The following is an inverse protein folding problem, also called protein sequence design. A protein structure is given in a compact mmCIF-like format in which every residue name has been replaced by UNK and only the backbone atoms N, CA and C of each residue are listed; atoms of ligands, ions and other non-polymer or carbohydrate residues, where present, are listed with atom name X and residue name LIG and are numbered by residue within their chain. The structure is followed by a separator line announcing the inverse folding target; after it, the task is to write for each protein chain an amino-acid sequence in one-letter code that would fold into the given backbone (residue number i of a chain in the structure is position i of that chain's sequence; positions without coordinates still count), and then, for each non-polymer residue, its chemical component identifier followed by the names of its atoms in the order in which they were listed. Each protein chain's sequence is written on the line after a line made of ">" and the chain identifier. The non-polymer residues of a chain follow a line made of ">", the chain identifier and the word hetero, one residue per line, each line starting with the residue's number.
data_IF_951518747223
#
_entry.id   IF_951518747223
#
_cell.length_a   1.000
_cell.length_b   1.000
_cell.length_c   1.000
_cell.angle_alpha   90.00
_cell.angle_beta   90.00
_cell.angle_gamma   90.00
#
_symmetry.space_group_name_H-M   'P 1'
#
loop_
_entity.id
_entity.type
_entity.pdbx_description
1 polymer ?
#
# COMPACT_ATOMS: atom_id res chain seq x y z
N UNK A 1 -8.63 21.49 35.81
CA UNK A 1 -8.43 20.26 35.38
C UNK A 1 -9.19 19.89 33.94
N UNK A 2 -7.66 19.40 33.52
CA UNK A 2 -7.83 19.31 31.80
C UNK A 2 -8.69 17.66 31.57
N UNK A 3 -9.94 18.01 31.16
CA UNK A 3 -10.54 16.71 30.80
C UNK A 3 -9.41 15.84 30.09
N UNK A 4 -8.95 14.91 30.78
CA UNK A 4 -8.65 13.63 29.50
C UNK A 4 -9.57 13.58 28.68
N UNK A 5 -9.88 13.60 27.37
CA UNK A 5 -10.24 13.05 26.06
C UNK A 5 -9.83 12.03 26.40
N UNK A 6 -10.99 10.77 26.32
CA UNK A 6 -10.87 8.94 26.26
C UNK A 6 -10.49 9.35 24.75
N UNK A 7 -9.39 9.28 24.13
CA UNK A 7 -9.18 9.09 22.79
C UNK A 7 -8.78 7.72 22.48
N UNK A 8 -9.23 6.60 23.23
CA UNK A 8 -9.01 5.29 22.87
C UNK A 8 -10.25 4.90 21.94
N UNK A 9 -11.39 5.25 21.96
CA UNK A 9 -12.25 5.43 21.17
C UNK A 9 -12.00 5.37 19.75
N UNK A 10 -11.89 6.73 18.71
CA UNK A 10 -11.37 7.56 18.09
C UNK A 10 -10.22 7.17 17.52
N UNK A 11 -8.79 6.40 18.28
CA UNK A 11 -7.92 5.59 18.15
C UNK A 11 -8.52 4.00 17.62
N UNK A 12 -8.94 3.16 18.21
CA UNK A 12 -9.67 2.13 17.79
C UNK A 12 -10.76 2.23 16.27
N UNK A 13 -11.21 3.42 15.96
CA UNK A 13 -12.40 3.18 14.76
C UNK A 13 -11.63 3.39 13.58
N UNK A 14 -10.24 4.24 14.12
CA UNK A 14 -9.58 4.79 13.04
C UNK A 14 -8.34 4.00 12.51
N UNK A 15 -8.57 2.73 13.81
CA UNK A 15 -6.90 1.90 13.30
C UNK A 15 -7.75 0.52 12.56
N UNK A 16 -9.11 0.43 12.40
CA UNK A 16 -10.22 -0.56 12.01
C UNK A 16 -10.52 -0.68 10.27
N UNK A 17 -10.51 1.20 10.62
CA UNK A 17 -10.68 1.91 9.18
C UNK A 17 -8.82 1.86 8.18
N UNK A 18 -8.04 1.92 8.84
CA UNK A 18 -6.80 1.57 8.07
C UNK A 18 -6.31 0.37 7.73
N UNK A 19 -6.97 -0.65 8.71
CA UNK A 19 -7.05 -2.03 8.49
C UNK A 19 -7.48 -2.37 6.82
N UNK A 20 -9.15 -2.22 6.99
CA UNK A 20 -9.95 -2.48 6.20
C UNK A 20 -9.72 -1.41 4.88
N UNK A 21 -9.10 -0.71 4.93
CA UNK A 21 -8.82 0.28 3.55
C UNK A 21 -7.05 -0.83 3.33
N UNK A 22 -6.37 -1.16 4.40
CA UNK A 22 -5.05 -2.27 3.68
C UNK A 22 -5.69 -3.68 2.84
N UNK A 23 -6.98 -4.40 3.79
CA UNK A 23 -7.62 -5.32 3.10
C UNK A 23 -8.11 -5.31 2.12
N UNK A 24 -8.73 -4.04 1.54
CA UNK A 24 -9.36 -4.05 0.17
C UNK A 24 -8.27 -3.63 -0.44
N UNK A 25 -7.53 -2.80 -0.73
CA UNK A 25 -6.69 -2.56 -1.76
C UNK A 25 -5.69 -4.01 -1.99
N UNK A 26 -5.08 -4.36 -0.77
CA UNK A 26 -4.21 -5.80 -1.34
C UNK A 26 -5.41 -6.80 -2.09
N UNK A 27 -6.87 -7.09 -2.01
CA UNK A 27 -7.19 -7.73 -2.63
C UNK A 27 -7.55 -7.37 -4.98
N UNK A 28 -7.27 -6.36 -5.13
CA UNK A 28 -6.48 -6.04 -6.15
C UNK A 28 -5.60 -7.00 -6.61
N UNK A 29 -4.64 -6.78 -6.09
CA UNK A 29 -3.86 -8.13 -6.48
C UNK A 29 -4.36 -9.78 -6.71
N UNK A 30 -5.06 -10.15 -6.02
CA UNK A 30 -6.30 -11.35 -6.13
C UNK A 30 -7.23 -11.49 -7.69
N UNK A 31 -7.32 -10.41 -7.57
CA UNK A 31 -8.39 -9.79 -8.38
C UNK A 31 -7.89 -9.82 -10.34
N UNK A 32 -6.85 -9.77 -10.07
CA UNK A 32 -6.20 -9.77 -11.49
C UNK A 32 -5.60 -10.76 -12.67
N UNK A 33 -5.13 -11.84 -11.34
CA UNK A 33 -4.92 -13.33 -12.23
C UNK A 33 -6.51 -14.23 -12.03
N UNK A 34 -7.67 -13.63 -11.31
CA UNK A 34 -9.05 -14.13 -11.36
C UNK A 34 -9.49 -13.88 -12.29
N UNK A 35 -9.32 -12.52 -12.71
CA UNK A 35 -10.36 -12.02 -14.10
C UNK A 35 -9.42 -12.50 -15.84
N UNK A 36 -8.46 -12.43 -15.09
CA UNK A 36 -7.84 -13.05 -16.33
C UNK A 36 -7.82 -14.39 -16.62
N UNK A 37 -8.38 -15.22 -15.47
CA UNK A 37 -8.78 -16.42 -16.07
C UNK A 37 -10.04 -16.62 -16.43
N UNK A 38 -11.25 -15.58 -16.03
CA UNK A 38 -12.86 -15.64 -16.82
C UNK A 38 -13.02 -14.98 -17.76
N UNK A 39 -11.89 -13.94 -17.93
CA UNK A 39 -12.28 -12.83 -19.00
C UNK A 39 -11.90 -13.34 -20.26
N UNK A 40 -10.72 -14.31 -20.06
CA UNK A 40 -9.66 -14.75 -21.12
C UNK A 40 -8.52 -13.13 -21.52
N UNK A 41 -8.57 -12.19 -20.49
CA UNK A 41 -7.65 -11.15 -20.65
C UNK A 41 -6.32 -11.53 -20.69
N UNK A 42 -5.73 -10.63 -21.42
CA UNK A 42 -4.28 -10.36 -21.70
C UNK A 42 -3.55 -9.83 -20.00
N UNK A 43 -2.47 -9.65 -20.25
CA UNK A 43 -1.81 -9.04 -18.80
C UNK A 43 -2.02 -7.66 -18.81
N UNK A 44 -2.04 -6.92 -20.03
CA UNK A 44 -2.03 -5.82 -20.10
C UNK A 44 -3.59 -5.49 -19.54
N UNK A 45 -4.57 -6.17 -19.88
CA UNK A 45 -6.12 -5.83 -19.75
C UNK A 45 -6.31 -6.40 -18.20
N UNK A 46 -5.74 -7.26 -18.02
CA UNK A 46 -6.07 -7.59 -16.43
C UNK A 46 -5.82 -6.73 -15.72
N UNK A 47 -4.40 -6.23 -16.01
CA UNK A 47 -3.65 -5.13 -15.04
C UNK A 47 -4.78 -3.59 -14.87
N UNK A 48 -5.34 -3.54 -15.75
CA UNK A 48 -6.26 -2.14 -15.89
C UNK A 48 -7.18 -1.86 -14.49
N UNK A 49 -7.35 -3.51 -13.73
CA UNK A 49 -7.94 -3.31 -12.21
C UNK A 49 -7.24 -1.90 -11.92
N UNK A 50 -5.71 -2.20 -11.83
CA UNK A 50 -4.64 -1.48 -10.59
C UNK A 50 -4.71 0.07 -11.49
N UNK A 51 -4.75 0.28 -12.62
CA UNK A 51 -5.69 1.30 -13.09
C UNK A 51 -6.77 2.02 -12.72
N UNK A 52 -8.07 1.57 -12.72
CA UNK A 52 -8.76 1.93 -12.52
C UNK A 52 -9.33 2.17 -11.21
N UNK A 53 -9.01 1.47 -10.27
CA UNK A 53 -8.69 2.03 -8.90
C UNK A 53 -7.74 3.02 -8.69
N UNK A 54 -6.34 2.72 -8.81
CA UNK A 54 -5.64 3.83 -8.11
C UNK A 54 -5.31 5.46 -9.06
N UNK A 55 -6.08 5.53 -10.33
CA UNK A 55 -6.24 6.72 -11.07
C UNK A 55 -7.85 7.57 -10.21
N UNK A 56 -8.46 6.89 -9.17
CA UNK A 56 -9.25 6.99 -8.84
C UNK A 56 -9.19 7.93 -7.62
N UNK A 57 -7.80 7.93 -6.82
CA UNK A 57 -6.81 8.29 -6.26
C UNK A 57 -6.72 9.60 -6.60
N UNK A 58 -6.19 9.72 -7.94
CA UNK A 58 -5.63 10.74 -8.40
C UNK A 58 -6.73 12.23 -8.44
N UNK A 59 -7.84 11.54 -9.18
CA UNK A 59 -9.11 12.09 -9.72
C UNK A 59 -9.51 12.81 -8.41
N UNK A 60 -9.96 11.85 -7.33
CA UNK A 60 -10.10 12.15 -6.42
C UNK A 60 -9.41 13.55 -5.48
N UNK A 61 -7.97 13.21 -5.30
CA UNK A 61 -6.92 13.73 -4.42
C UNK A 61 -7.18 15.29 -5.56
N UNK A 62 -6.87 15.17 -6.74
CA UNK A 62 -7.09 16.71 -7.66
C UNK A 62 -8.88 17.17 -7.28
N UNK A 63 -9.22 16.89 -6.86
CA UNK A 63 -10.77 17.02 -6.93
C UNK A 63 -10.89 18.13 -6.03
N UNK A 64 -10.45 17.24 -4.94
CA UNK A 64 -10.22 18.07 -2.84
C UNK A 64 -9.26 19.22 -3.14
N UNK A 65 -7.97 18.98 -3.74
CA UNK A 65 -7.06 20.19 -4.03
C UNK A 65 -7.64 21.54 -5.04
N UNK A 66 -8.06 21.37 -5.89
CA UNK A 66 -9.19 22.22 -6.67
C UNK A 66 -10.19 22.70 -5.71
N UNK A 67 -10.97 22.29 -4.66
CA UNK A 67 -11.50 22.42 -4.13
C UNK A 67 -11.11 23.64 -3.01
N UNK A 68 -10.42 22.72 -2.46
CA UNK A 68 -9.55 23.87 -1.52
C UNK A 68 -9.09 24.99 -2.27
N UNK A 69 -8.61 25.16 -3.08
CA UNK A 69 -8.18 26.15 -3.86
C UNK A 69 -8.72 27.14 -3.89
N UNK A 70 -10.08 27.24 -4.17
CA UNK A 70 -11.12 27.94 -4.40
C UNK A 70 -12.04 28.43 -3.42
N UNK A 71 -11.41 28.12 -2.25
CA UNK A 71 -11.80 28.24 -0.50
C UNK A 71 -13.43 27.28 -0.23
N UNK A 72 -13.57 26.01 -0.95
CA UNK A 72 -14.17 25.72 -0.88
C UNK A 72 -14.16 23.95 -0.15
N UNK A 73 -12.95 23.95 0.57
CA UNK A 73 -12.47 22.86 0.87
C UNK A 73 -13.53 21.73 1.51
N UNK A 74 -13.53 20.80 1.42
CA UNK A 74 -14.68 19.26 1.84
C UNK A 74 -14.54 19.31 3.63
N UNK A 75 -13.02 19.02 3.88
CA UNK A 75 -12.75 19.05 5.29
C UNK A 75 -13.21 20.29 6.10
N UNK A 76 -12.99 21.60 5.55
CA UNK A 76 -13.45 22.85 6.37
C UNK A 76 -14.61 22.89 6.46
N UNK A 77 -15.27 22.58 5.42
CA UNK A 77 -16.95 23.05 5.39
C UNK A 77 -17.71 21.85 5.94
N UNK A 78 -17.29 20.23 5.94
CA UNK A 78 -17.95 18.81 6.63
C UNK A 78 -17.64 18.55 7.95
N UNK A 79 -16.37 18.72 8.19
CA UNK A 79 -15.17 17.86 9.08
C UNK A 79 -14.26 16.49 8.87
N UNK A 80 -13.64 16.27 9.38
CA UNK A 80 -13.02 15.03 9.29
C UNK A 80 -13.57 14.04 9.41
N UNK A 81 -14.88 13.53 10.50
CA UNK A 81 -15.79 12.80 10.71
C UNK A 81 -16.78 12.36 9.49
N UNK A 82 -17.33 13.72 9.57
CA UNK A 82 -18.82 13.04 8.05
C UNK A 82 -17.69 12.98 6.87
N UNK A 83 -16.46 13.30 5.92
CA UNK A 83 -15.68 13.39 5.04
C UNK A 83 -15.45 11.57 5.17
N UNK A 84 -15.17 11.02 6.23
CA UNK A 84 -14.70 9.64 6.66
C UNK A 84 -15.90 9.11 6.28
N UNK A 85 -17.36 9.69 7.29
CA UNK A 85 -18.64 8.66 6.81
C UNK A 85 -18.52 8.65 5.19
N UNK A 86 -18.81 10.03 4.49
CA UNK A 86 -19.04 9.97 2.68
C UNK A 86 -18.24 8.90 2.72
N UNK A 87 -16.78 9.00 2.62
CA UNK A 87 -16.13 7.92 2.15
C UNK A 87 -15.85 6.33 1.98
N UNK A 88 -16.92 6.10 3.22
CA UNK A 88 -16.83 4.61 3.90
C UNK A 88 -18.66 4.38 2.99
N UNK A 89 -19.33 5.48 3.33
CA UNK A 89 -20.75 5.08 2.16
C UNK A 89 -20.34 4.38 0.48
N UNK A 90 -19.77 5.87 0.44
CA UNK A 90 -19.15 5.34 -1.07
C UNK A 90 -18.44 3.96 -1.64
N UNK A 91 -17.65 4.10 -0.19
CA UNK A 91 -16.94 2.48 -0.32
C UNK A 91 -18.20 1.23 -0.64
N UNK A 92 -18.81 1.47 0.87
CA UNK A 92 -19.67 0.49 0.77
C UNK A 92 -20.86 0.10 -0.61
N UNK A 93 -21.51 1.55 -0.95
CA UNK A 93 -22.09 1.21 -2.35
C UNK A 93 -20.75 0.98 -3.56
N UNK A 94 -19.83 0.87 -3.95
CA UNK A 94 -19.15 0.22 -4.63
C UNK A 94 -18.90 -0.88 -4.48
N UNK A 95 -18.68 -1.71 -3.11
CA UNK A 95 -18.83 -2.79 -2.87
C UNK A 95 -20.26 -3.60 -3.19
N UNK A 96 -21.03 -3.18 -3.07
CA UNK A 96 -22.50 -3.83 -2.90
C UNK A 96 -22.41 -3.44 -4.93
N UNK A 97 -22.25 -2.67 -5.71
CA UNK A 97 -22.16 -2.75 -6.65
C UNK A 97 -21.29 -3.76 -7.82
N UNK A 98 -20.12 -3.81 -6.99
CA UNK A 98 -19.07 -5.12 -7.38
C UNK A 98 -19.66 -6.22 -7.34
N UNK A 99 -20.36 -6.83 -5.99
CA UNK A 99 -21.47 -8.14 -5.44
C UNK A 99 -22.45 -8.29 -6.22
N UNK A 100 -22.94 -6.89 -6.88
CA UNK A 100 -24.28 -7.46 -8.25
C UNK A 100 -23.66 -7.69 -9.65
N UNK A 101 -22.52 -6.76 -9.77
CA UNK A 101 -22.15 -7.27 -10.78
C UNK A 101 -21.72 -8.94 -11.38
N UNK A 102 -21.12 -9.20 -10.22
CA UNK A 102 -20.75 -10.63 -10.36
C UNK A 102 -22.31 -11.65 -10.23
N UNK A 103 -23.06 -11.16 -9.49
CA UNK A 103 -24.71 -11.78 -9.34
C UNK A 103 -24.86 -11.90 -10.96
N UNK A 104 -24.80 -10.36 -11.43
CA UNK A 104 -25.34 -10.46 -12.70
C UNK A 104 -24.88 -10.92 -13.82
N UNK A 105 -23.43 -11.68 -13.27
CA UNK A 105 -22.31 -12.04 -14.51
C UNK A 105 -21.88 -10.96 -15.92
N UNK A 106 -21.62 -9.51 -15.26
CA UNK A 106 -22.08 -8.29 -16.06
C UNK A 106 -20.53 -8.75 -16.57
N UNK A 107 -20.49 -7.88 -17.43
CA UNK A 107 -18.54 -7.75 -18.25
C UNK A 107 -17.94 -7.01 -17.84
N UNK A 108 -16.47 -7.25 -17.87
CA UNK A 108 -15.35 -6.78 -16.77
C UNK A 108 -15.52 -4.85 -17.06
N UNK A 109 -15.79 -4.50 -17.52
CA UNK A 109 -16.14 -2.71 -17.57
C UNK A 109 -17.03 -2.78 -16.17
N UNK A 110 -18.12 -3.33 -15.70
CA UNK A 110 -18.59 -2.79 -14.72
C UNK A 110 -18.11 -3.38 -13.34
N UNK A 111 -16.81 -4.05 -13.38
CA UNK A 111 -16.12 -3.99 -12.43
C UNK A 111 -15.28 -3.04 -11.89
N UNK A 112 -14.69 -2.49 -13.55
CA UNK A 112 -13.52 -1.41 -13.27
C UNK A 112 -14.19 -0.18 -12.38
N UNK A 113 -15.47 -0.25 -13.28
CA UNK A 113 -16.41 1.09 -12.49
C UNK A 113 -16.37 1.30 -11.00
N UNK A 114 -16.75 0.37 -10.83
CA UNK A 114 -16.98 -0.52 -9.44
C UNK A 114 -15.88 -0.26 -8.44
N UNK A 115 -14.66 -0.71 -9.15
CA UNK A 115 -13.46 -0.36 -8.39
C UNK A 115 -13.10 0.88 -8.49
N UNK A 116 -13.16 1.78 -9.60
CA UNK A 116 -13.08 3.34 -9.60
C UNK A 116 -13.74 3.93 -8.54
N UNK A 117 -15.17 3.49 -8.16
CA UNK A 117 -15.89 4.29 -7.37
C UNK A 117 -15.79 3.75 -5.93
N UNK A 118 -14.86 2.42 -5.46
CA UNK A 118 -14.00 2.59 -4.92
C UNK A 118 -13.22 2.98 -3.94
N UNK A 119 -11.83 3.53 -5.30
CA UNK A 119 -10.92 4.11 -5.18
C UNK A 119 -11.29 5.46 -5.07
N UNK A 120 -12.41 6.16 -5.30
CA UNK A 120 -12.73 7.47 -5.03
C UNK A 120 -13.30 7.60 -2.96
N UNK A 121 -13.99 6.44 -2.44
CA UNK A 121 -14.58 6.56 -1.84
C UNK A 121 -13.14 6.22 -0.17
N UNK A 122 -11.71 5.45 -0.97
CA UNK A 122 -10.99 5.44 -0.15
C UNK A 122 -9.87 6.41 -0.14
N UNK A 123 -10.21 7.28 -0.95
CA UNK A 123 -9.69 8.81 -1.57
C UNK A 123 -10.02 10.08 -0.06
N UNK A 124 -11.24 9.60 0.03
CA UNK A 124 -12.15 10.55 0.95
C UNK A 124 -11.70 10.20 2.61
N UNK A 125 -11.08 8.71 2.55
CA UNK A 125 -10.78 8.13 3.60
C UNK A 125 -9.27 8.54 4.26
N UNK A 126 -8.93 8.57 2.70
CA UNK A 126 -7.48 8.72 2.77
C UNK A 126 -6.76 10.61 3.04
N UNK A 127 -7.67 11.15 2.66
CA UNK A 127 -7.24 13.14 2.72
C UNK A 127 -7.70 13.02 4.21
N UNK A 128 -8.77 12.25 4.93
CA UNK A 128 -9.06 12.47 5.93
C UNK A 128 -8.58 11.99 7.24
N UNK A 129 -8.46 10.56 7.23
CA UNK A 129 -7.92 10.14 8.21
C UNK A 129 -6.47 10.12 8.65
N UNK A 130 -5.38 10.46 8.00
CA UNK A 130 -4.14 10.83 8.06
C UNK A 130 -3.75 11.99 8.88
N UNK A 131 -4.37 13.15 9.01
CA UNK A 131 -4.24 14.22 9.14
C UNK A 131 -5.29 14.18 10.85
N UNK A 132 -6.56 13.31 10.93
CA UNK A 132 -6.98 13.09 11.70
C UNK A 132 -6.46 12.43 12.94
N UNK A 133 -5.96 11.40 12.42
CA UNK A 133 -4.84 10.51 13.62
C UNK A 133 -3.89 11.40 14.34
N UNK A 134 -3.27 12.40 13.30
CA UNK A 134 -2.54 13.22 13.46
C UNK A 134 -2.66 14.27 14.81
N UNK A 135 -3.80 14.30 14.73
CA UNK A 135 -4.28 15.29 15.32
C UNK A 135 -4.68 15.04 17.29
N UNK A 136 -5.09 13.53 16.96
CA UNK A 136 -5.78 12.89 18.17
C UNK A 136 -5.07 13.07 19.40
N UNK A 137 -4.54 14.30 20.19
CA UNK A 137 -3.82 13.97 20.73
C UNK A 137 -2.51 15.12 21.23
N UNK A 138 -1.37 14.86 21.59
CA UNK A 138 -0.96 15.41 21.98
C UNK A 138 0.54 15.43 19.97
N UNK A 139 1.01 16.68 20.22
CA UNK A 139 1.85 16.68 19.07
C UNK A 139 3.09 16.49 19.17
N UNK A 140 4.10 15.64 19.87
CA UNK A 140 5.06 15.21 20.43
C UNK A 140 4.42 13.78 20.00
N UNK A 141 3.40 13.26 20.24
CA UNK A 141 2.97 11.79 19.77
C UNK A 141 2.62 11.03 18.56
N UNK A 142 2.26 12.56 17.46
CA UNK A 142 1.34 12.28 16.59
C UNK A 142 1.85 11.46 15.35
N UNK A 143 3.36 10.84 15.35
CA UNK A 143 4.03 10.13 14.26
C UNK A 143 3.88 8.77 14.79
N UNK A 144 3.58 8.65 16.13
CA UNK A 144 3.86 7.37 16.84
C UNK A 144 2.31 6.78 16.58
N UNK A 145 1.58 7.88 16.68
CA UNK A 145 -0.05 7.31 16.07
C UNK A 145 -0.11 7.06 14.79
N UNK A 146 0.34 7.74 14.05
CA UNK A 146 -0.15 7.44 12.79
C UNK A 146 1.08 6.12 11.77
N UNK A 147 1.74 6.44 12.49
CA UNK A 147 2.61 4.86 12.31
C UNK A 147 2.05 3.57 12.66
N UNK A 148 1.17 3.67 14.25
CA UNK A 148 0.43 2.30 14.64
C UNK A 148 -0.80 2.29 13.65
N UNK A 149 -1.12 3.15 13.33
CA UNK A 149 -2.52 2.90 12.20
C UNK A 149 -2.39 2.50 10.93
N UNK A 150 -1.03 3.02 10.18
CA UNK A 150 -0.36 2.39 9.30
C UNK A 150 0.07 1.42 9.20
N UNK A 151 0.56 0.46 10.39
CA UNK A 151 1.05 -0.82 10.87
C UNK A 151 -0.22 -1.56 10.73
N UNK A 152 -1.74 -1.74 11.33
CA UNK A 152 -2.65 -1.85 11.25
C UNK A 152 -3.43 -1.66 9.49
N UNK A 153 -2.63 -0.57 8.69
CA UNK A 153 -3.04 -1.14 7.24
C UNK A 153 -2.27 -2.32 6.53
N UNK A 154 -0.95 -2.20 7.51
CA UNK A 154 -0.08 -3.60 6.60
C UNK A 154 -0.56 -4.68 7.21
N UNK A 155 -1.42 -4.56 8.43
CA UNK A 155 -1.74 -5.92 8.53
C UNK A 155 -3.13 -6.35 7.86
N UNK A 156 -3.75 -5.42 7.56
CA UNK A 156 -4.73 -5.82 6.34
C UNK A 156 -4.46 -5.98 5.42
N UNK A 157 -3.34 -5.68 4.55
CA UNK A 157 -2.81 -5.77 3.27
C UNK A 157 -1.79 -7.06 3.26
N UNK A 158 -1.78 -7.63 3.88
CA UNK A 158 -1.14 -8.82 4.32
C UNK A 158 -2.03 -9.95 4.72
N UNK A 159 -2.84 -9.79 5.06
CA UNK A 159 -4.25 -10.98 5.63
C UNK A 159 -4.86 -10.94 4.18
N UNK A 160 -5.18 -9.40 3.15
CA UNK A 160 -5.93 -9.41 2.35
C UNK A 160 -5.52 -11.09 1.32
N UNK A 161 -4.34 -11.03 0.69
CA UNK A 161 -4.16 -11.82 -0.46
C UNK A 161 -4.62 -13.65 0.37
N UNK A 162 -3.89 -13.30 1.43
CA UNK A 162 -4.08 -14.80 2.39
C UNK A 162 -5.61 -15.07 2.08
N UNK A 163 -6.13 -14.65 2.83
CA UNK A 163 -8.11 -14.61 3.01
C UNK A 163 -8.64 -14.51 1.65
N UNK A 164 -8.42 -13.64 0.91
CA UNK A 164 -9.35 -12.78 -0.15
C UNK A 164 -9.24 -14.48 -1.20
N UNK A 165 -7.73 -14.70 -1.51
CA UNK A 165 -7.35 -16.56 -2.04
C UNK A 165 -7.80 -17.37 -1.65
N UNK A 166 -7.62 -17.38 -0.64
CA UNK A 166 -8.63 -18.95 0.22
C UNK A 166 -10.18 -18.97 -0.39
N UNK A 167 -10.69 -17.88 0.09
CA UNK A 167 -12.57 -17.32 -0.14
C UNK A 167 -12.38 -17.37 -1.85
N UNK A 168 -11.98 -16.75 -2.41
CA UNK A 168 -12.35 -16.69 -4.05
C UNK A 168 -11.82 -17.92 -4.47
N UNK A 169 -10.69 -18.34 -4.15
CA UNK A 169 -10.18 -19.93 -5.16
C UNK A 169 -10.56 -20.97 -4.37
N UNK A 170 -10.49 -21.28 -3.34
CA UNK A 170 -10.93 -22.70 -2.44
C UNK A 170 -12.38 -23.05 -2.25
N UNK A 171 -13.21 -21.53 -1.89
CA UNK A 171 -14.26 -21.82 -1.34
C UNK A 171 -15.56 -20.96 -1.93
N UNK A 172 -15.54 -20.04 -2.87
CA UNK A 172 -16.50 -19.65 -3.59
C UNK A 172 -16.34 -19.62 -5.04
N UNK A 173 -15.06 -20.56 -5.65
CA UNK A 173 -15.08 -20.77 -6.87
C UNK A 173 -15.49 -22.31 -7.47
N UNK A 174 -15.70 -23.08 -6.64
CA UNK A 174 -15.92 -24.28 -6.70
C UNK A 174 -17.47 -24.65 -6.96
N UNK A 175 -18.17 -23.51 -5.89
CA UNK A 175 -19.64 -23.68 -6.25
C UNK A 175 -20.53 -22.12 -7.32
N UNK A 176 -19.77 -21.70 -7.77
CA UNK A 176 -19.51 -20.92 -8.66
C UNK A 176 -19.26 -20.86 -10.42
N UNK A 177 -20.00 -19.75 -11.29
CA UNK A 177 -19.41 -20.02 -12.39
C UNK A 177 -19.14 -18.64 -12.82
N UNK A 178 -18.36 -18.57 -13.49
CA UNK A 178 -17.78 -16.93 -14.14
C UNK A 178 -17.32 -16.47 -12.96
N UNK A 179 -17.82 -15.29 -13.26
CA UNK A 179 -17.24 -13.59 -12.02
C UNK A 179 -17.79 -13.88 -10.82
N UNK A 180 -18.92 -14.90 -10.82
CA UNK A 180 -19.65 -15.01 -8.94
C UNK A 180 -18.82 -15.61 -7.63
N UNK A 181 -17.69 -15.94 -7.91
CA UNK A 181 -16.94 -16.44 -6.87
C UNK A 181 -16.28 -14.81 -6.37
N UNK A 182 -16.52 -13.62 -6.61
CA UNK A 182 -16.14 -12.50 -5.76
C UNK A 182 -17.35 -12.08 -5.10
N UNK A 183 -18.48 -12.70 -5.72
CA UNK A 183 -19.72 -11.87 -4.98
C UNK A 183 -20.00 -11.69 -3.79
N UNK A 184 -19.40 -13.16 -3.19
CA UNK A 184 -19.82 -13.14 -1.41
C UNK A 184 -18.89 -12.13 -0.99
N UNK A 185 -17.35 -11.90 -1.08
CA UNK A 185 -16.65 -11.28 -0.25
C UNK A 185 -16.80 -9.86 -0.64
N UNK A 186 -17.11 -9.70 -1.68
CA UNK A 186 -17.43 -8.05 -2.02
C UNK A 186 -18.82 -7.60 -1.29
N UNK A 187 -19.59 -8.67 -0.85
CA UNK A 187 -20.54 -8.41 -0.41
C UNK A 187 -20.88 -8.06 1.03
N UNK A 188 -19.96 -9.17 1.97
CA UNK A 188 -19.27 -8.81 3.13
C UNK A 188 -19.00 -7.81 3.34
N UNK A 189 -17.84 -7.29 2.16
CA UNK A 189 -16.93 -6.04 2.40
C UNK A 189 -17.98 -4.87 2.70
N UNK A 190 -18.43 -4.74 1.83
CA UNK A 190 -20.28 -4.24 1.97
C UNK A 190 -20.63 -3.62 3.25
N UNK A 191 -21.12 -5.01 3.49
CA UNK A 191 -21.41 -5.05 4.51
C UNK A 191 -20.59 -4.54 5.97
N UNK A 192 -19.37 -4.78 5.95
CA UNK A 192 -18.78 -4.34 7.24
C UNK A 192 -18.26 -2.95 7.12
N UNK A 193 -17.94 -2.46 5.83
CA UNK A 193 -17.76 -0.88 5.29
C UNK A 193 -18.70 0.27 5.34
N UNK A 194 -20.32 -0.17 5.77
CA UNK A 194 -21.70 0.22 6.25
C UNK A 194 -21.50 0.12 7.52
N UNK A 195 -21.53 -1.07 8.01
CA UNK A 195 -21.56 -0.74 9.49
C UNK A 195 -20.39 -0.28 10.63
N UNK A 196 -19.28 -0.04 9.52
CA UNK A 196 -17.77 1.07 9.89
C UNK A 196 -18.25 2.19 9.97
N UNK A 197 -19.36 2.61 9.20
CA UNK A 197 -19.56 3.95 8.51
C UNK A 197 -21.05 4.47 9.58
N UNK A 198 -21.54 3.20 9.91
CA UNK A 198 -22.63 3.78 10.64
C UNK A 198 -22.00 4.09 12.36
N UNK A 199 -21.36 3.08 12.14
CA UNK A 199 -20.40 3.21 14.05
C UNK A 199 -19.51 4.62 14.31
N UNK A 200 -18.80 4.82 13.28
CA UNK A 200 -17.86 6.35 12.99
C UNK A 200 -19.06 7.47 12.87
N UNK A 201 -20.03 7.30 12.43
CA UNK A 201 -21.04 8.32 12.74
C UNK A 201 -21.85 8.40 13.85
N UNK A 202 -21.98 7.47 14.71
CA UNK A 202 -22.56 7.28 15.70
C UNK A 202 -21.92 7.72 16.55
N UNK A 203 -20.54 7.70 16.95
CA UNK A 203 -19.14 7.38 17.88
C UNK A 203 -19.28 9.03 18.18
N UNK A 204 -19.21 9.50 19.56
CA UNK A 204 -18.60 10.98 20.04
C UNK A 204 -17.50 10.76 19.75
N UNK A 205 -16.72 11.44 18.67
CA UNK A 205 -15.52 11.14 18.12
C UNK A 205 -15.32 12.99 18.13
N UNK A 206 -14.52 13.61 18.86
CA UNK A 206 -14.21 15.00 18.97
C UNK A 206 -13.72 16.03 17.70
N UNK A 207 -14.04 16.44 17.00
CA UNK A 207 -13.37 16.62 15.83
C UNK A 207 -12.22 17.52 16.38
N UNK A 208 -11.02 17.74 15.79
CA UNK A 208 -9.77 19.10 16.57
C UNK A 208 -10.56 19.93 15.10
N UNK A 209 -9.74 21.46 15.84
CA UNK A 209 -10.19 22.53 15.56
C UNK A 209 -9.18 22.62 14.29
N UNK A 210 -9.71 22.94 13.11
CA UNK A 210 -9.31 23.39 12.10
C UNK A 210 -8.90 24.82 11.78
N UNK A 211 -7.83 24.84 11.84
CA UNK A 211 -6.71 26.43 12.31
C UNK A 211 -7.12 27.04 10.32
N UNK A 212 -7.49 27.85 10.13
CA UNK A 212 -7.52 28.13 8.94
C UNK A 212 -6.23 28.84 8.62
N UNK A 213 -5.70 28.25 7.66
CA UNK A 213 -4.30 28.56 6.91
C UNK A 213 -4.10 29.92 6.82
N UNK A 214 -3.36 30.71 7.12
CA UNK A 214 -3.05 31.94 6.47
C UNK A 214 -2.71 31.44 5.22
N UNK A 215 -2.86 32.37 4.21
CA UNK A 215 -2.50 31.65 2.69
C UNK A 215 -1.21 32.83 1.91
N UNK A 216 -0.50 33.50 3.28
CA UNK A 216 -0.27 34.52 2.77
C UNK A 216 1.74 34.58 1.73
N UNK A 217 2.09 33.34 1.53
CA UNK A 217 3.46 32.81 1.30
C UNK A 217 3.12 33.06 -0.38
N UNK A 218 3.26 33.85 -0.90
CA UNK A 218 3.06 34.25 -2.70
C UNK A 218 4.60 33.17 -3.26
N UNK A 219 5.40 32.51 -2.50
CA UNK A 219 6.32 31.73 -3.13
C UNK A 219 6.19 30.38 -3.56
N UNK A 220 5.85 30.17 -5.38
CA UNK A 220 5.77 29.14 -5.64
C UNK A 220 6.35 27.49 -5.34
N UNK A 221 5.76 26.59 -4.98
CA UNK A 221 6.36 25.73 -4.79
C UNK A 221 7.33 24.78 -5.52
N UNK A 222 6.94 25.23 -7.07
CA UNK A 222 7.91 25.01 -8.22
C UNK A 222 9.59 25.49 -7.89
N UNK A 223 9.89 26.28 -7.31
CA UNK A 223 11.37 26.55 -7.01
C UNK A 223 12.01 25.58 -6.25
N UNK A 224 11.38 24.28 -5.70
CA UNK A 224 12.10 23.41 -4.85
C UNK A 224 12.10 22.35 -5.47
N UNK A 225 13.14 22.25 -6.09
CA UNK A 225 13.76 20.35 -6.91
C UNK A 225 13.37 19.25 -6.45
N UNK A 226 13.85 19.47 -5.21
CA UNK A 226 13.87 18.00 -4.19
C UNK A 226 12.24 18.27 -4.22
N UNK A 227 11.28 18.78 -3.87
CA UNK A 227 10.38 18.15 -3.67
C UNK A 227 9.96 17.85 -4.96
N UNK A 228 10.14 18.12 -6.24
CA UNK A 228 9.29 17.28 -7.66
C UNK A 228 10.05 16.13 -7.68
N UNK A 229 10.99 16.13 -7.38
CA UNK A 229 12.35 14.80 -7.55
C UNK A 229 11.78 13.70 -6.49
N UNK A 230 10.97 14.03 -5.24
CA UNK A 230 10.35 13.29 -4.13
C UNK A 230 8.74 13.09 -4.72
N UNK A 231 8.38 13.78 -5.47
CA UNK A 231 7.14 13.25 -5.99
C UNK A 231 7.13 12.76 -7.13
N UNK A 232 8.32 12.77 -8.04
CA UNK A 232 8.95 11.38 -9.55
C UNK A 232 9.18 10.27 -8.18
N UNK A 233 9.80 10.29 -7.09
CA UNK A 233 10.38 9.15 -5.94
C UNK A 233 8.88 8.46 -5.83
N UNK A 234 8.05 9.32 -5.26
CA UNK A 234 6.43 8.68 -5.21
C UNK A 234 5.80 7.68 -6.18
N UNK A 235 6.23 8.44 -7.56
CA UNK A 235 5.65 7.47 -8.40
C UNK A 235 6.19 6.58 -8.57
N UNK A 236 7.29 6.98 -8.86
CA UNK A 236 8.30 5.32 -9.07
C UNK A 236 8.16 4.17 -7.82
N UNK A 237 7.92 4.51 -7.02
CA UNK A 237 8.08 3.63 -5.50
C UNK A 237 6.73 2.96 -5.70
N UNK A 238 5.98 3.53 -5.60
CA UNK A 238 4.14 3.26 -5.72
C UNK A 238 4.23 2.27 -7.04
N UNK A 239 4.51 2.90 -8.08
CA UNK A 239 4.43 2.43 -8.81
C UNK A 239 5.50 0.59 -8.97
N UNK A 240 6.09 0.98 -8.39
CA UNK A 240 7.28 -0.61 -8.79
C UNK A 240 6.62 -1.36 -7.44
N UNK A 241 6.12 -1.01 -6.02
CA UNK A 241 5.36 -1.89 -5.00
C UNK A 241 4.45 -2.41 -5.67
N UNK A 242 3.01 -1.75 -5.80
CA UNK A 242 1.73 -1.97 -6.61
C UNK A 242 2.52 -3.19 -7.91
N UNK A 243 3.47 -2.78 -8.86
CA UNK A 243 3.85 -3.47 -10.12
C UNK A 243 4.62 -4.94 -9.81
N UNK A 244 5.02 -4.78 -8.98
CA UNK A 244 5.53 -6.51 -8.08
C UNK A 244 4.20 -6.90 -7.44
N UNK A 245 4.06 -6.45 -6.58
CA UNK A 245 2.56 -7.07 -6.23
C UNK A 245 1.11 -7.44 -6.75
N UNK A 246 1.03 -6.79 -7.71
CA UNK A 246 -0.05 -7.30 -9.01
C UNK A 246 0.44 -8.45 -9.80
N UNK A 247 1.63 -8.60 -10.10
CA UNK A 247 2.37 -9.51 -11.31
C UNK A 247 2.39 -11.05 -10.51
N UNK A 248 3.29 -10.36 -9.03
CA UNK A 248 3.52 -12.01 -8.43
C UNK A 248 2.56 -13.25 -8.55
N UNK A 249 0.95 -13.41 -8.30
CA UNK A 249 1.06 -14.64 -8.85
C UNK A 249 0.88 -14.99 -9.87
N UNK A 250 0.91 -14.18 -10.93
CA UNK A 250 0.81 -14.54 -12.58
C UNK A 250 2.20 -15.05 -12.56
N UNK A 251 3.19 -14.19 -12.33
CA UNK A 251 4.63 -14.78 -11.89
C UNK A 251 5.43 -16.10 -11.73
N UNK A 252 4.51 -16.35 -10.19
CA UNK A 252 4.58 -17.55 -9.61
C UNK A 252 3.98 -19.00 -10.07
N UNK A 253 2.67 -18.66 -10.86
CA UNK A 253 2.02 -19.94 -11.67
C UNK A 253 2.79 -19.82 -13.04
N UNK A 254 3.35 -19.25 -13.54
CA UNK A 254 4.08 -19.03 -14.73
C UNK A 254 5.21 -19.68 -14.45
N UNK A 255 5.94 -19.83 -13.88
CA UNK A 255 7.63 -19.90 -13.55
C UNK A 255 7.75 -21.31 -13.49
N UNK A 256 6.52 -21.53 -12.27
CA UNK A 256 6.36 -23.31 -11.63
C UNK A 256 5.78 -23.51 -12.63
N UNK A 257 5.17 -23.72 -14.12
CA UNK A 257 4.67 -24.19 -15.03
C UNK A 257 3.39 -25.12 -14.71
N UNK A 258 2.25 -23.94 -13.64
CA UNK A 258 1.20 -24.25 -13.56
C UNK A 258 1.40 -25.24 -11.85
N UNK A 259 2.62 -25.96 -11.44
CA UNK A 259 2.55 -26.45 -10.20
C UNK A 259 2.54 -26.17 -8.72
N UNK A 260 2.34 -24.62 -9.23
CA UNK A 260 1.77 -23.72 -7.98
C UNK A 260 0.66 -23.46 -9.13
N UNK A 261 -0.25 -23.67 -7.49
CA UNK A 261 -1.62 -23.00 -7.92
C UNK A 261 -1.80 -21.57 -7.76
N UNK A 262 -3.55 -20.75 -8.19
CA UNK A 262 -3.48 -19.38 -7.91
C UNK A 262 -3.63 -19.53 -6.31
N UNK A 263 -4.44 -20.11 -5.62
CA UNK A 263 -4.61 -20.45 -4.51
C UNK A 263 -3.30 -20.22 -3.68
N UNK A 264 -2.18 -21.28 -3.62
CA UNK A 264 -0.96 -21.29 -3.45
C UNK A 264 -0.13 -19.69 -3.40
N UNK A 265 -0.34 -19.35 -4.81
CA UNK A 265 0.63 -18.39 -5.21
C UNK A 265 0.12 -17.23 -4.23
N UNK A 266 -1.40 -16.91 -3.68
CA UNK A 266 -1.90 -15.59 -3.63
C UNK A 266 -1.33 -16.13 -1.97
N UNK A 267 -1.12 -17.19 -1.24
CA UNK A 267 -0.45 -17.41 -0.10
C UNK A 267 0.71 -16.53 0.00
N UNK A 268 1.41 -17.27 -0.72
CA UNK A 268 2.93 -16.72 -0.79
C UNK A 268 3.12 -15.11 -1.37
N UNK A 269 1.68 -14.86 -1.86
CA UNK A 269 2.09 -12.96 -1.99
C UNK A 269 1.83 -12.13 -0.61
N UNK A 270 0.99 -13.00 0.61
CA UNK A 270 0.55 -12.50 1.90
C UNK A 270 2.21 -12.35 2.41
N UNK A 271 3.23 -13.19 2.24
CA UNK A 271 4.39 -12.90 2.35
C UNK A 271 5.39 -11.74 1.96
N UNK A 272 5.32 -11.01 0.55
CA UNK A 272 5.58 -9.70 -0.26
C UNK A 272 4.61 -8.57 0.78
N UNK A 273 3.40 -8.59 1.00
CA UNK A 273 2.86 -7.43 2.00
C UNK A 273 2.96 -7.96 3.59
N UNK A 274 2.99 -8.65 4.10
CA UNK A 274 3.53 -8.70 5.06
C UNK A 274 5.38 -8.58 5.10
N UNK A 275 5.75 -8.85 4.42
CA UNK A 275 7.42 -8.24 4.48
C UNK A 275 7.50 -6.80 4.37
N UNK A 276 6.16 -5.99 3.97
CA UNK A 276 6.18 -4.47 4.41
C UNK A 276 5.61 -4.59 5.48
N UNK A 277 4.89 -5.26 6.25
CA UNK A 277 4.68 -4.77 7.19
C UNK A 277 6.02 -5.05 8.55
N UNK A 278 6.36 -6.37 8.61
CA UNK A 278 8.01 -6.77 9.20
C UNK A 278 8.85 -5.55 9.04
N UNK A 279 9.25 -4.89 7.97
CA UNK A 279 9.69 -3.80 7.66
C UNK A 279 9.07 -2.66 8.50
N UNK A 280 8.06 -2.41 8.64
CA UNK A 280 7.69 -0.91 9.01
C UNK A 280 7.61 -1.39 10.83
N UNK A 281 7.62 -2.30 10.79
CA UNK A 281 7.55 -2.85 12.34
C UNK A 281 9.32 -2.23 12.89
N UNK A 282 9.94 -2.77 12.27
CA UNK A 282 11.49 -2.63 12.27
C UNK A 282 11.85 -1.67 12.44
N UNK A 283 11.15 -0.63 11.59
CA UNK A 283 11.66 0.41 11.29
C UNK A 283 11.24 2.05 12.15
N UNK A 284 10.18 1.29 12.86
CA UNK A 284 9.40 2.41 13.75
C UNK A 284 10.01 2.29 14.99
N UNK A 285 10.58 1.02 15.60
CA UNK A 285 11.72 1.17 16.43
C UNK A 285 12.72 1.66 16.04
N UNK A 286 13.50 1.33 15.31
CA UNK A 286 15.21 1.70 14.40
C UNK A 286 15.29 3.00 14.45
N UNK A 287 14.32 3.95 14.10
CA UNK A 287 13.87 5.16 14.49
C UNK A 287 13.47 5.99 15.59
N UNK A 288 13.40 5.02 16.51
CA UNK A 288 13.05 5.46 17.76
C UNK A 288 13.79 6.06 18.80
N UNK A 289 13.60 7.04 19.69
CA UNK A 289 14.56 7.51 20.55
C UNK A 289 14.91 6.54 21.99
N UNK A 290 14.40 5.34 21.59
CA UNK A 290 14.68 3.90 22.73
C UNK A 290 16.75 4.10 22.49
N UNK A 291 17.33 3.40 23.71
CA UNK A 291 18.75 2.91 23.70
C UNK A 291 18.57 1.50 22.95
N UNK A 292 19.81 1.93 21.80
CA UNK A 292 20.19 0.94 20.68
C UNK A 292 19.94 -0.68 20.97
N UNK A 293 20.40 -1.21 22.64
CA UNK A 293 20.57 -2.37 23.11
C UNK A 293 19.10 -3.34 22.30
N UNK A 294 18.06 -2.17 23.53
CA UNK A 294 16.48 -2.59 23.60
C UNK A 294 15.95 -2.72 22.45
N UNK A 295 16.58 -1.62 21.23
CA UNK A 295 15.86 -1.56 19.94
C UNK A 295 16.06 -2.92 18.93
N UNK A 296 17.53 -3.38 19.03
CA UNK A 296 17.61 -5.02 18.99
C UNK A 296 16.35 -6.03 19.12
N UNK A 297 16.47 -5.94 20.37
CA UNK A 297 15.48 -7.27 21.34
C UNK A 297 14.07 -6.78 20.72
N UNK A 298 13.50 -5.13 20.22
CA UNK A 298 12.15 -4.92 20.31
C UNK A 298 12.25 -5.17 18.89
N UNK A 299 13.26 -5.53 17.66
CA UNK A 299 12.85 -5.83 16.57
C UNK A 299 12.97 -7.44 16.36
N UNK A 300 13.39 -7.89 17.09
CA UNK A 300 13.63 -9.14 16.76
C UNK A 300 12.67 -9.68 17.43
N UNK A 301 11.66 -9.57 18.69
CA UNK A 301 10.45 -9.93 18.76
C UNK A 301 9.29 -9.47 17.63
N UNK A 302 9.25 -8.49 17.24
CA UNK A 302 8.03 -7.77 16.17
C UNK A 302 8.24 -8.39 14.96
N UNK A 303 9.42 -9.07 14.78
CA UNK A 303 10.17 -9.83 13.81
C UNK A 303 9.22 -11.11 13.74
N UNK A 304 10.09 -11.79 14.77
CA UNK A 304 9.13 -13.16 15.44
C UNK A 304 7.75 -13.16 15.28
N UNK A 305 6.87 -12.32 15.57
CA UNK A 305 5.71 -12.00 16.31
C UNK A 305 5.05 -12.07 14.83
N UNK A 306 5.04 -10.81 14.09
CA UNK A 306 5.03 -10.80 12.98
C UNK A 306 5.14 -11.55 11.74
N UNK A 307 6.08 -12.44 11.72
CA UNK A 307 6.42 -14.07 11.04
C UNK A 307 5.81 -14.85 11.21
N UNK A 308 5.27 -15.26 12.53
CA UNK A 308 4.78 -16.34 12.96
C UNK A 308 3.36 -16.29 12.65
N UNK A 309 2.54 -14.61 12.73
CA UNK A 309 1.38 -14.68 12.04
C UNK A 309 1.31 -14.81 10.51
N UNK A 310 1.70 -14.44 10.07
CA UNK A 310 2.12 -14.78 8.61
C UNK A 310 1.87 -16.37 8.12
N UNK A 311 2.62 -16.88 8.81
CA UNK A 311 3.32 -18.56 8.90
C UNK A 311 2.04 -19.45 9.31
N UNK A 312 1.43 -19.00 10.70
CA UNK A 312 0.29 -19.57 11.02
C UNK A 312 -0.97 -19.87 9.87
N UNK A 313 -1.28 -18.51 9.89
CA UNK A 313 -2.52 -18.26 8.80
C UNK A 313 -2.16 -19.15 7.43
N UNK A 314 -1.44 -18.97 6.74
CA UNK A 314 -0.60 -19.62 5.60
C UNK A 314 -0.87 -21.11 5.81
N UNK A 315 -0.15 -21.46 7.09
CA UNK A 315 0.14 -22.98 7.18
C UNK A 315 -1.36 -23.63 7.45
N UNK A 316 -2.37 -23.01 8.11
CA UNK A 316 -3.55 -23.53 8.59
C UNK A 316 -4.70 -23.30 7.24
N UNK A 317 -4.40 -22.14 7.01
CA UNK A 317 -5.33 -22.45 5.50
C UNK A 317 -4.90 -22.56 4.02
N UNK A 318 -3.45 -22.77 4.04
CA UNK A 318 -2.91 -23.38 2.66
C UNK A 318 -1.95 -24.27 2.62
N UNK A 319 -1.69 -24.98 3.71
CA UNK A 319 -0.70 -26.33 4.23
C UNK A 319 0.34 -25.97 3.97
N UNK A 320 0.87 -24.55 3.86
CA UNK A 320 2.33 -24.12 3.51
C UNK A 320 3.17 -24.05 4.24
N UNK A 321 4.40 -25.53 4.07
CA UNK A 321 5.25 -25.86 5.55
C UNK A 321 6.17 -24.79 5.79
N UNK A 322 7.09 -24.99 6.94
CA UNK A 322 8.19 -24.35 7.17
C UNK A 322 9.10 -24.29 6.30
N UNK A 323 9.52 -25.12 5.94
CA UNK A 323 10.64 -25.93 4.20
C UNK A 323 10.59 -25.08 3.58
N UNK A 324 9.07 -24.69 2.78
CA UNK A 324 9.08 -24.07 2.09
C UNK A 324 9.17 -22.32 2.08
N UNK A 325 9.40 -22.06 3.79
CA UNK A 325 8.87 -20.28 3.94
C UNK A 325 10.68 -20.36 4.20
N UNK A 326 11.52 -20.79 4.64
CA UNK A 326 12.46 -20.75 5.06
C UNK A 326 13.93 -19.56 4.89
N UNK A 327 13.61 -19.39 3.19
CA UNK A 327 14.04 -18.60 2.64
C UNK A 327 13.28 -17.69 2.82
N UNK A 328 12.49 -17.02 3.13
CA UNK A 328 12.49 -15.51 3.60
C UNK A 328 12.77 -15.15 5.16
N UNK A 329 13.27 -15.77 5.89
CA UNK A 329 14.21 -15.84 7.29
C UNK A 329 15.28 -15.38 6.54
N UNK A 330 15.83 -15.81 5.45
CA UNK A 330 17.41 -15.03 5.47
C UNK A 330 17.28 -13.45 4.84
N UNK A 331 16.26 -13.92 4.26
CA UNK A 331 15.50 -11.86 3.61
C UNK A 331 15.45 -11.44 4.80
N UNK A 332 14.92 -11.77 5.68
CA UNK A 332 14.54 -10.97 7.10
C UNK A 332 15.64 -10.57 7.73
N UNK A 333 16.78 -11.38 7.93
CA UNK A 333 18.17 -11.56 8.22
C UNK A 333 18.40 -10.23 7.74
N UNK A 334 18.69 -10.51 6.12
CA UNK A 334 19.59 -9.81 5.11
C UNK A 334 18.73 -8.03 5.43
N UNK A 335 17.48 -7.87 5.80
CA UNK A 335 17.01 -6.47 5.65
C UNK A 335 17.11 -6.11 7.44
N UNK A 336 17.40 -7.10 7.91
CA UNK A 336 17.65 -6.67 9.89
C UNK A 336 19.60 -5.54 9.75
N UNK A 337 19.57 -6.33 9.12
CA UNK A 337 20.95 -5.95 8.63
C UNK A 337 21.50 -4.47 7.76
N UNK A 338 20.30 -4.33 7.12
CA UNK A 338 20.43 -3.14 6.05
C UNK A 338 19.79 -2.08 6.81
N UNK A 339 18.78 -2.14 7.89
CA UNK A 339 18.32 -1.22 9.17
C UNK A 339 19.58 -0.93 9.88
N UNK A 340 20.91 -1.44 10.30
CA UNK A 340 21.79 -1.18 10.64
C UNK A 340 22.68 -0.65 10.19
N UNK A 341 22.88 -0.89 9.06
CA UNK A 341 23.61 -0.12 7.87
C UNK A 341 23.25 1.60 7.63
N UNK A 342 21.72 1.34 7.69
CA UNK A 342 21.20 2.75 7.31
C UNK A 342 21.16 3.79 8.54
N UNK A 343 21.91 3.75 9.67
CA UNK A 343 22.55 4.65 10.67
C UNK A 343 21.43 5.51 10.56
N UNK A 344 20.02 5.03 10.51
CA UNK A 344 18.67 6.08 11.07
C UNK A 344 19.27 7.53 10.27
N UNK A 345 19.33 7.25 9.11
CA UNK A 345 19.44 8.31 7.90
C UNK A 345 18.64 7.98 7.03
N UNK A 346 17.05 8.47 7.15
CA UNK A 346 16.42 7.88 5.62
C UNK A 346 16.77 7.97 4.04
N UNK A 347 17.90 8.84 3.90
CA UNK A 347 18.23 9.07 2.59
C UNK A 347 19.17 7.92 2.41
N UNK A 348 20.23 7.67 2.84
CA UNK A 348 21.04 6.36 3.25
C UNK A 348 20.06 5.26 3.47
N UNK A 349 19.06 4.83 4.09
CA UNK A 349 18.23 3.84 4.29
C UNK A 349 17.37 3.31 3.45
N UNK A 350 16.82 4.56 2.15
CA UNK A 350 16.77 4.54 0.80
C UNK A 350 17.32 4.28 0.04
N UNK A 351 18.79 4.74 -0.42
CA UNK A 351 19.22 4.03 -1.20
C UNK A 351 19.65 2.65 -1.17
N UNK A 352 20.37 2.39 0.05
CA UNK A 352 20.32 0.99 -0.13
C UNK A 352 19.16 0.19 0.06
N UNK A 353 17.83 0.30 0.54
CA UNK A 353 16.90 -0.40 -0.14
C UNK A 353 16.65 -0.59 -1.54
N UNK A 354 16.42 0.59 -1.49
CA UNK A 354 16.76 0.63 -3.37
C UNK A 354 17.73 -0.41 -4.23
N UNK A 355 18.66 -0.39 -3.73
CA UNK A 355 19.61 -1.10 -3.82
C UNK A 355 19.34 -2.58 -4.45
N UNK A 356 19.48 -2.95 -2.49
CA UNK A 356 18.70 -4.11 -2.59
C UNK A 356 17.11 -4.80 -3.71
N UNK A 357 16.14 -4.05 -3.40
CA UNK A 357 15.47 -4.55 -4.60
C UNK A 357 15.61 -4.65 -6.06
N UNK A 358 16.73 -4.24 -6.18
CA UNK A 358 17.34 -3.35 -7.60
C UNK A 358 17.66 -5.10 -7.95
N UNK A 359 18.41 -5.42 -6.88
CA UNK A 359 19.11 -6.63 -6.62
C UNK A 359 18.15 -7.66 -7.01
N UNK A 360 17.35 -7.97 -6.12
CA UNK A 360 16.49 -8.88 -6.03
C UNK A 360 15.37 -8.80 -7.26
N UNK A 361 14.92 -7.88 -7.91
CA UNK A 361 14.49 -7.74 -9.11
C UNK A 361 15.02 -8.55 -10.38
N UNK A 362 16.40 -7.89 -10.33
CA UNK A 362 17.47 -8.90 -11.38
C UNK A 362 17.44 -10.36 -11.08
N UNK A 363 17.52 -10.81 -9.89
CA UNK A 363 17.62 -12.29 -9.35
C UNK A 363 16.46 -12.90 -9.88
N UNK A 364 15.19 -12.21 -9.84
CA UNK A 364 13.49 -12.47 -9.85
C UNK A 364 13.85 -12.55 -11.55
N UNK A 365 13.77 -11.98 -11.97
CA UNK A 365 13.98 -12.10 -13.71
C UNK A 365 14.71 -12.98 -14.14
N UNK A 366 15.40 -14.08 -13.27
CA UNK A 366 16.04 -14.58 -13.77
C UNK A 366 17.34 -14.47 -14.93
N UNK A 367 18.00 -13.42 -14.74
CA UNK A 367 19.11 -13.04 -15.88
C UNK A 367 20.65 -13.54 -14.93
N UNK A 368 20.43 -14.16 -13.88
CA UNK A 368 21.91 -15.02 -13.81
C UNK A 368 21.71 -16.20 -13.72
N UNK A 369 20.21 -17.44 -14.26
CA UNK A 369 20.25 -17.87 -14.77
C UNK A 369 18.85 -18.45 -13.37
N UNK A 370 18.28 -19.67 -13.71
CA UNK A 370 17.04 -20.12 -12.78
C UNK A 370 17.52 -20.17 -11.73
N UNK A 371 17.65 -19.38 -10.46
CA UNK A 371 18.04 -19.86 -9.21
C UNK A 371 16.65 -20.52 -8.42
N UNK A 372 15.72 -21.38 -9.06
CA UNK A 372 14.93 -21.90 -8.53
C UNK A 372 13.79 -21.19 -7.83
N UNK A 373 13.59 -22.26 -6.03
CA UNK A 373 12.63 -20.99 -4.96
C UNK A 373 13.82 -19.52 -4.63
N UNK A 374 14.77 -19.13 -4.52
CA UNK A 374 15.46 -18.19 -4.60
C UNK A 374 15.13 -17.11 -5.70
N UNK A 375 14.69 -17.17 -6.86
CA UNK A 375 14.18 -16.66 -7.97
C UNK A 375 13.00 -15.89 -7.55
N UNK A 376 12.00 -16.70 -6.96
CA UNK A 376 10.64 -16.79 -6.11
C UNK A 376 10.84 -15.71 -4.87
N UNK A 377 11.67 -16.41 -3.86
CA UNK A 377 11.62 -15.51 -2.41
C UNK A 377 12.29 -14.18 -2.90
N UNK A 378 13.12 -14.08 -4.03
CA UNK A 378 13.94 -12.75 -4.37
C UNK A 378 12.23 -11.37 -4.47
N UNK A 379 11.40 -11.86 -5.43
CA UNK A 379 10.25 -11.28 -5.54
C UNK A 379 9.73 -10.95 -4.39
N UNK A 380 9.42 -11.95 -3.44
CA UNK A 380 8.48 -11.60 -2.38
C UNK A 380 9.06 -11.29 -1.27
N UNK A 381 10.72 -10.88 -1.15
CA UNK A 381 11.63 -10.44 -0.31
C UNK A 381 11.12 -8.92 -0.28
N UNK A 382 10.93 -8.72 -1.45
CA UNK A 382 10.97 -6.87 -2.01
C UNK A 382 10.33 -6.04 -0.75
N UNK A 383 9.51 -6.51 -0.67
CA UNK A 383 8.02 -6.39 0.51
C UNK A 383 8.72 -5.71 1.55
N UNK A 384 10.05 -6.30 2.32
CA UNK A 384 10.58 -6.53 2.75
C UNK A 384 11.29 -5.02 3.01
N UNK A 385 12.08 -4.85 2.20
CA UNK A 385 12.36 -3.76 2.02
C UNK A 385 11.64 -2.19 1.15
N UNK A 386 10.41 -2.19 0.56
CA UNK A 386 9.40 -1.44 0.35
C UNK A 386 9.46 -0.91 1.52
N UNK A 387 9.67 -1.68 2.58
CA UNK A 387 8.53 -1.13 4.09
C UNK A 387 8.70 0.69 4.36
N UNK A 388 10.24 1.42 4.35
CA UNK A 388 10.37 2.08 4.64
C UNK A 388 10.30 3.74 3.48
N UNK A 389 10.25 3.10 2.33
CA UNK A 389 10.71 3.87 1.21
C UNK A 389 9.65 5.21 0.95
N UNK A 390 8.23 4.79 1.45
CA UNK A 390 7.18 5.58 1.46
C UNK A 390 7.49 6.96 2.30
N UNK A 391 7.82 6.69 3.09
CA UNK A 391 8.17 7.14 4.73
C UNK A 391 9.30 8.36 4.30
N UNK A 392 10.55 7.52 3.91
CA UNK A 392 11.39 8.43 3.57
C UNK A 392 11.81 9.41 3.03
N UNK A 393 11.35 9.02 1.39
CA UNK A 393 10.42 9.91 0.46
C UNK A 393 9.45 10.93 0.85
N UNK A 394 8.56 11.21 1.09
CA UNK A 394 7.68 12.04 1.60
C UNK A 394 8.45 12.92 2.90
N UNK A 395 9.15 12.24 4.13
CA UNK A 395 9.78 13.36 4.83
C UNK A 395 11.26 13.83 3.90
N UNK A 396 11.74 13.20 3.30
CA UNK A 396 12.94 13.86 2.84
C UNK A 396 12.09 15.09 1.76
N UNK A 397 11.14 14.80 0.89
CA UNK A 397 10.21 15.68 0.08
C UNK A 397 10.15 17.40 0.84
N UNK A 398 9.64 17.23 2.19
CA UNK A 398 8.91 17.90 3.13
C UNK A 398 9.57 18.74 3.59
N UNK A 399 11.26 18.60 3.49
CA UNK A 399 12.22 18.98 4.59
C UNK A 399 12.28 20.26 4.77
N UNK A 400 12.08 21.13 5.67
CA UNK A 400 12.53 22.77 4.97
C UNK A 400 11.51 23.57 4.71
N UNK A 401 10.32 22.99 4.28
CA UNK A 401 8.99 23.93 3.95
C UNK A 401 8.48 24.32 4.16
N UNK A 402 8.70 24.66 5.35
CA UNK A 402 7.70 25.12 6.56
C UNK A 402 6.21 25.37 6.01
N UNK A 403 5.68 26.09 6.24
CA UNK A 403 4.11 26.66 5.45
C UNK A 403 3.79 25.96 4.00
N UNK A 404 4.44 26.21 3.45
CA UNK A 404 4.10 24.61 1.91
C UNK A 404 4.37 23.43 2.27
N UNK A 405 4.48 23.05 3.73
CA UNK A 405 4.45 21.54 3.52
C UNK A 405 3.04 20.70 3.30
N UNK A 406 1.78 21.28 3.55
CA UNK A 406 0.86 21.20 2.61
C UNK A 406 0.23 20.96 1.64
N UNK A 407 0.85 22.13 0.95
CA UNK A 407 0.87 21.97 -0.65
C UNK A 407 2.02 20.91 -1.49
N UNK A 408 3.35 20.95 -0.34
CA UNK A 408 4.10 19.65 -1.17
C UNK A 408 3.33 18.19 -0.81
N UNK A 409 2.73 17.72 0.19
CA UNK A 409 2.01 17.04 0.46
C UNK A 409 0.90 16.21 -0.58
N UNK A 410 0.54 17.78 -0.86
CA UNK A 410 -0.90 17.19 -1.68
C UNK A 410 -0.28 16.98 -3.58
N UNK A 411 1.31 17.22 -3.94
CA UNK A 411 1.41 16.75 -4.92
C UNK A 411 2.19 15.74 -4.45
N UNK A 412 2.88 15.20 -3.78
CA UNK A 412 3.40 13.85 -3.63
C UNK A 412 2.46 12.66 -3.54
N UNK A 413 0.64 13.05 -2.50
CA UNK A 413 -0.20 12.15 -2.77
C UNK A 413 -0.75 12.09 -4.14
N UNK A 414 -0.77 13.11 -5.05
CA UNK A 414 -1.40 12.94 -6.51
C UNK A 414 -0.45 11.78 -7.46
N UNK A 415 0.64 11.94 -7.06
CA UNK A 415 2.31 10.67 -7.18
C UNK A 415 1.98 9.62 -7.28
N UNK A 416 0.67 9.17 -6.35
CA UNK A 416 0.19 7.37 -6.28
C UNK A 416 -0.17 6.90 -7.43
N UNK A 417 -0.12 8.00 -8.40
CA UNK A 417 -0.77 7.72 -9.84
C UNK A 417 0.39 6.53 -10.59
N UNK A 418 1.47 6.42 -9.89
CA UNK A 418 2.67 5.80 -10.10
C UNK A 418 2.01 3.92 -10.27
N UNK A 419 0.78 4.09 -9.43
CA UNK A 419 0.49 2.54 -9.00
C UNK A 419 -0.94 2.94 -9.76
N UNK A 420 -1.35 3.39 -10.79
CA UNK A 420 -2.40 3.24 -11.98
C UNK A 420 -1.61 3.23 -13.26
N UNK A 421 -0.41 3.60 -13.29
CA UNK A 421 0.28 3.36 -14.66
C UNK A 421 1.45 2.27 -14.30
N UNK A 422 1.95 2.01 -13.80
CA UNK A 422 3.14 0.96 -14.09
C UNK A 422 2.43 -0.06 -14.18
N UNK A 423 1.96 -0.75 -13.18
CA UNK A 423 1.21 -2.32 -13.42
C UNK A 423 0.38 -2.67 -14.94
N UNK A 424 -0.14 -1.69 -15.90
CA UNK A 424 -0.19 -1.69 -17.07
C UNK A 424 0.68 -1.47 -18.03
N UNK A 425 1.45 -1.16 -17.57
CA UNK A 425 3.13 -1.13 -18.54
C UNK A 425 3.75 -2.13 -17.98
N UNK A 426 3.74 -2.84 -17.45
CA UNK A 426 4.22 -4.25 -16.63
C UNK A 426 3.53 -5.20 -17.54
N UNK A 427 1.94 -5.39 -17.81
CA UNK A 427 1.45 -6.38 -18.16
C UNK A 427 1.69 -6.16 -19.73
N UNK A 428 1.74 -4.96 -20.09
CA UNK A 428 2.13 -4.96 -21.49
C UNK A 428 3.66 -5.43 -22.02
N UNK A 429 4.41 -5.52 -21.33
CA UNK A 429 5.88 -5.91 -21.30
C UNK A 429 5.69 -7.62 -21.48
N UNK A 430 5.32 -7.98 -20.52
CA UNK A 430 4.79 -9.69 -20.68
C UNK A 430 3.85 -10.02 -21.51
N UNK A 431 3.31 -8.95 -22.09
CA UNK A 431 2.11 -9.95 -23.37
C UNK A 431 3.46 -9.95 -24.56
N UNK A 432 3.86 -8.51 -24.54
CA UNK A 432 4.98 -8.33 -26.26
C UNK A 432 5.91 -9.23 -25.99
N UNK A 433 6.48 -9.70 -24.83
CA UNK A 433 7.55 -10.38 -24.74
C UNK A 433 7.04 -11.95 -24.38
N UNK A 434 6.44 -11.64 -24.06
CA UNK A 434 5.39 -13.49 -23.80
C UNK A 434 6.16 -14.07 -22.62
N UNK A 435 6.90 -13.27 -21.59
CA UNK A 435 7.59 -13.34 -20.75
C UNK A 435 6.97 -13.20 -19.09
N UNK A 436 7.03 -13.51 -18.69
CA UNK A 436 6.47 -12.17 -17.44
C UNK A 436 7.43 -12.15 -16.63
N UNK A 437 8.57 -12.55 -16.21
CA UNK A 437 9.78 -12.27 -15.61
C UNK A 437 10.80 -11.12 -16.06
N UNK A 438 10.88 -11.21 -17.62
CA UNK A 438 11.02 -10.13 -18.17
C UNK A 438 10.15 -8.46 -17.89
N UNK A 439 8.76 -8.89 -17.62
CA UNK A 439 8.11 -7.66 -17.26
C UNK A 439 8.58 -6.51 -16.31
N UNK A 440 9.49 -7.48 -15.21
CA UNK A 440 10.14 -6.72 -14.16
C UNK A 440 11.11 -5.79 -14.26
N UNK A 441 11.34 -5.49 -15.31
CA UNK A 441 12.33 -4.29 -15.80
C UNK A 441 11.36 -3.27 -15.88
N UNK A 442 9.90 -3.07 -15.16
CA UNK A 442 9.32 -1.92 -15.12
C UNK A 442 9.42 -1.20 -13.42
N UNK A 443 9.37 -2.36 -12.60
CA UNK A 443 9.86 -1.76 -10.67
C UNK A 443 11.34 -2.23 -10.75
N UNK A 444 12.37 -2.95 -11.72
CA UNK A 444 13.57 -1.98 -11.71
C UNK A 444 13.79 -0.90 -11.81
N UNK A 445 13.14 -0.34 -12.77
CA UNK A 445 13.41 1.51 -13.60
C UNK A 445 13.14 2.13 -12.14
N UNK A 446 11.93 1.70 -11.57
CA UNK A 446 11.33 2.43 -10.40
C UNK A 446 12.59 2.62 -9.47
N UNK A 447 13.23 0.95 -8.88
CA UNK A 447 14.27 1.30 -8.16
C UNK A 447 15.43 1.98 -8.33
N UNK A 448 15.78 2.28 -9.79
CA UNK A 448 16.93 2.64 -9.83
C UNK A 448 16.69 4.48 -10.06
N UNK A 449 16.10 4.66 -10.12
CA UNK A 449 15.30 6.32 -10.02
C UNK A 449 15.12 6.37 -8.23
N UNK A 450 14.80 5.88 -7.31
CA UNK A 450 14.93 5.79 -5.81
C UNK A 450 16.41 5.46 -5.99
N UNK A 451 17.65 5.01 -6.23
CA UNK A 451 19.13 4.95 -5.48
C UNK A 451 19.75 6.59 -5.82
N UNK A 452 19.16 7.29 -7.32
CA UNK A 452 19.62 8.02 -7.80
C UNK A 452 18.80 9.24 -6.33
N UNK A 453 17.66 9.38 -6.18
CA UNK A 453 16.73 10.56 -4.93
C UNK A 453 17.30 10.47 -3.61
N UNK A 454 17.58 8.83 -3.16
CA UNK A 454 17.96 8.98 -1.87
C UNK A 454 20.25 9.05 -1.98
N UNK A 455 20.87 9.43 -3.27
CA UNK A 455 22.14 9.28 -2.56
C UNK A 455 21.98 10.91 -3.11
N UNK A 456 21.30 11.60 -4.18
CA UNK A 456 21.84 12.80 -4.49
C UNK A 456 20.36 14.07 -4.42
N UNK A 457 19.26 13.12 -5.09
CA UNK A 457 17.94 14.02 -5.57
C UNK A 457 17.27 14.90 -4.55
N UNK A 458 17.41 14.03 -3.46
CA UNK A 458 16.92 14.78 -1.85
C UNK A 458 17.55 15.88 -1.30
N UNK A 459 18.32 15.87 -2.09
CA UNK A 459 19.47 17.38 -1.72
C UNK A 459 19.43 18.59 -3.02
N UNK A 460 19.30 18.36 -3.82
CA UNK A 460 19.27 19.14 -4.87
C UNK A 460 18.24 20.71 -4.82
N UNK A 461 19.56 21.60 -4.23
CA UNK A 461 18.77 23.20 -4.10
C UNK A 461 17.97 22.80 -3.03
N UNK A 462 18.57 22.16 -1.90
CA UNK A 462 17.61 22.03 -0.62
C UNK A 462 18.36 23.41 0.18
N UNK A 463 17.58 24.42 0.53
CA UNK A 463 17.85 25.67 1.80
C UNK A 463 19.46 24.56 2.78
N UNK A 464 20.65 25.43 2.84
CA UNK A 464 21.50 24.51 3.62
C UNK A 464 20.61 25.60 4.85
N UNK A 465 21.67 24.83 5.89
CA UNK A 465 21.85 25.38 7.49
C UNK A 465 22.05 26.94 7.66
#
# INVERSE_FOLDING_TARGET
>A
MKHKSNNLIPMISITILFFMWGFITSLNDILIPYFKGVYQLSHFEANIVQLAFFIAYFVGSLAFFLLAKIGKDPIHKYGYKTTLFIGLCIACIACLLFSTAASLSLGFGFFLCALFMLGIGLTFLQVAANPFVAMLGNSDTASSRLNLSQAFNSLGTTLGPALGGYFIFNVFIKNSIGSQAVRFPYLILGVLLGLLAIFIKASKIEEPKIEKEDSSSKESIFKYPYVWLGAIGIFFYVGAEVSVGSNLVSYLTSVSNGAISKDIASSYLSYYWGGAMIGRFLGAVSLSKIKTNLKVIYMGILAVISFGLIYTINFYLHSLSIETVWYFLAFMLLNFLFFYLGKSRPARSLALFAIVNSVLVLIGMNIFGNLGYWSMWALLAIGLFNSIMWSNIFTLAIDKLGEKTAQASSILIMMILGGAIMPPLQGLIADVTGKIDISFIVPLIGYLYLIFYGIKGYSINKPKE
#
